data_IF_261894926716
#
_entry.id   IF_261894926716
#
_cell.length_a   1.000
_cell.length_b   1.000
_cell.length_c   1.000
_cell.angle_alpha   90.00
_cell.angle_beta   90.00
_cell.angle_gamma   90.00
#
_symmetry.space_group_name_H-M   'P 1'
#
loop_
_entity.id
_entity.type
_entity.pdbx_description
1 polymer ?
#
# COMPACT_ATOMS: atom_id res chain seq x y z
N UNK A 1 31.63 -71.42 40.50
CA UNK A 1 31.81 -72.02 38.81
C UNK A 1 30.88 -70.81 38.16
N UNK A 2 31.61 -70.09 37.37
CA UNK A 2 31.40 -68.37 37.12
C UNK A 2 31.19 -68.80 35.96
N UNK A 3 30.03 -68.56 34.96
CA UNK A 3 29.97 -68.21 33.36
C UNK A 3 30.28 -66.50 33.04
N UNK A 4 31.04 -66.67 32.45
CA UNK A 4 31.87 -65.24 32.30
C UNK A 4 31.01 -65.14 30.53
N UNK A 5 29.79 -64.29 30.90
CA UNK A 5 28.81 -64.02 29.58
C UNK A 5 30.03 -63.34 28.52
N UNK A 6 30.53 -63.42 28.13
CA UNK A 6 31.23 -62.86 26.73
C UNK A 6 30.40 -62.16 25.89
N UNK A 7 29.57 -60.97 26.19
CA UNK A 7 28.45 -60.35 25.12
C UNK A 7 29.48 -60.58 23.84
N UNK A 8 29.20 -60.82 22.70
CA UNK A 8 29.58 -61.17 21.25
C UNK A 8 28.98 -59.35 20.85
N UNK A 9 29.60 -58.84 21.18
CA UNK A 9 30.30 -57.48 19.86
C UNK A 9 30.93 -57.54 18.98
N UNK A 10 30.28 -57.51 17.55
CA UNK A 10 30.99 -57.48 16.18
C UNK A 10 30.25 -58.69 14.97
N UNK A 11 29.99 -57.89 13.78
CA UNK A 11 30.39 -56.39 13.16
C UNK A 11 29.49 -55.45 12.79
N UNK A 12 29.38 -54.37 12.96
CA UNK A 12 28.73 -54.06 12.49
C UNK A 12 29.76 -53.45 10.84
N UNK A 13 28.74 -53.37 10.19
CA UNK A 13 30.05 -53.93 8.62
C UNK A 13 30.05 -52.21 8.59
N UNK A 14 31.21 -51.97 7.54
CA UNK A 14 31.54 -50.48 7.18
C UNK A 14 30.69 -49.93 6.40
N UNK A 15 30.06 -50.88 5.69
CA UNK A 15 28.84 -50.23 4.79
C UNK A 15 27.47 -49.76 5.82
N UNK A 16 27.13 -50.72 7.02
CA UNK A 16 26.24 -49.97 7.43
C UNK A 16 26.29 -48.49 8.25
N UNK A 17 27.33 -48.83 8.46
CA UNK A 17 27.56 -47.52 8.98
C UNK A 17 27.85 -45.98 8.26
N UNK A 18 28.09 -45.99 6.89
CA UNK A 18 28.17 -45.25 5.68
C UNK A 18 27.06 -44.99 5.48
N UNK A 19 25.93 -46.05 5.25
CA UNK A 19 24.34 -46.17 5.08
C UNK A 19 24.09 -45.23 5.69
N UNK A 20 24.12 -45.52 7.65
CA UNK A 20 23.34 -44.26 8.22
C UNK A 20 24.13 -43.20 8.25
N UNK A 21 25.27 -42.92 8.03
CA UNK A 21 25.54 -41.54 7.24
C UNK A 21 24.99 -40.74 6.44
N UNK A 22 24.92 -41.32 5.29
CA UNK A 22 24.34 -41.13 3.88
C UNK A 22 22.65 -40.85 3.87
N UNK A 23 21.68 -41.59 5.06
CA UNK A 23 20.74 -41.06 5.54
C UNK A 23 20.75 -40.19 6.88
N UNK A 24 21.92 -39.89 7.35
CA UNK A 24 21.56 -38.84 8.23
C UNK A 24 21.68 -37.30 7.34
N UNK A 25 22.93 -37.60 6.69
CA UNK A 25 23.28 -36.28 5.91
C UNK A 25 22.23 -35.66 5.22
N UNK A 26 21.15 -37.15 4.09
CA UNK A 26 20.16 -36.44 3.44
C UNK A 26 19.68 -35.81 4.32
N UNK A 27 18.88 -36.40 5.21
CA UNK A 27 17.75 -36.02 6.00
C UNK A 27 17.97 -34.59 7.06
N UNK A 28 19.42 -34.44 7.12
CA UNK A 28 19.75 -32.81 7.62
C UNK A 28 19.39 -31.81 6.32
N UNK A 29 20.25 -32.74 5.76
CA UNK A 29 20.40 -31.15 3.69
C UNK A 29 18.37 -31.01 3.79
N UNK A 30 17.62 -32.05 4.06
CA UNK A 30 15.97 -31.77 3.72
C UNK A 30 15.62 -30.65 4.61
N UNK A 31 15.70 -30.88 5.80
CA UNK A 31 15.31 -30.21 7.18
C UNK A 31 15.95 -28.90 6.83
N UNK A 32 16.97 -28.39 6.38
CA UNK A 32 17.72 -27.21 6.71
C UNK A 32 17.12 -26.56 5.43
N UNK A 33 16.95 -27.13 4.05
CA UNK A 33 16.01 -26.41 2.97
C UNK A 33 14.70 -26.25 3.33
N UNK A 34 14.09 -27.16 4.28
CA UNK A 34 12.66 -26.42 4.47
C UNK A 34 12.75 -25.52 5.23
N UNK A 35 13.38 -25.25 6.07
CA UNK A 35 13.41 -24.65 7.47
C UNK A 35 13.62 -23.02 6.59
N UNK A 36 14.63 -23.35 5.85
CA UNK A 36 15.26 -21.64 5.25
C UNK A 36 13.97 -21.48 3.61
N UNK A 37 13.10 -22.48 3.48
CA UNK A 37 11.78 -22.18 2.90
C UNK A 37 10.50 -21.40 4.11
N UNK A 38 10.54 -21.97 4.53
CA UNK A 38 9.37 -21.73 5.70
C UNK A 38 10.02 -20.07 6.16
N UNK A 39 11.11 -19.76 6.32
CA UNK A 39 11.46 -18.41 7.30
C UNK A 39 11.99 -17.27 6.05
N UNK A 40 11.93 -18.10 4.77
CA UNK A 40 11.59 -16.71 3.28
C UNK A 40 9.88 -16.47 3.04
N UNK A 41 9.29 -17.50 3.68
CA UNK A 41 7.36 -17.51 3.54
C UNK A 41 6.95 -16.61 4.43
N UNK A 42 7.78 -16.80 5.87
CA UNK A 42 7.70 -15.89 6.88
C UNK A 42 7.77 -14.61 6.88
N UNK A 43 9.47 -14.33 6.15
CA UNK A 43 9.68 -13.03 5.89
C UNK A 43 8.82 -12.20 4.94
N UNK A 44 8.52 -13.13 4.04
CA UNK A 44 7.68 -12.45 2.81
C UNK A 44 5.76 -11.93 3.06
N UNK A 45 5.48 -12.90 3.86
CA UNK A 45 4.36 -12.40 5.01
C UNK A 45 4.53 -11.65 6.09
N UNK A 46 5.24 -11.09 6.70
CA UNK A 46 6.00 -9.97 6.95
C UNK A 46 5.63 -8.73 6.54
N UNK A 47 6.19 -8.92 5.46
CA UNK A 47 6.42 -7.46 4.34
C UNK A 47 4.82 -7.25 3.86
N UNK A 48 4.35 -8.30 3.51
CA UNK A 48 3.17 -7.90 3.15
C UNK A 48 2.15 -7.04 4.51
N UNK A 49 1.99 -7.91 5.38
CA UNK A 49 1.47 -7.29 6.82
C UNK A 49 2.08 -5.96 7.05
N UNK A 50 3.41 -5.37 6.71
CA UNK A 50 4.05 -4.04 7.15
C UNK A 50 3.24 -3.25 5.95
N UNK A 51 2.98 -3.88 4.95
CA UNK A 51 3.11 -3.04 3.91
C UNK A 51 0.88 -2.51 4.06
N UNK A 52 0.67 -3.47 4.43
CA UNK A 52 -0.62 -3.82 4.64
C UNK A 52 -1.47 -1.93 5.65
N UNK A 53 -0.31 -2.81 6.67
CA UNK A 53 -1.12 -1.68 7.90
C UNK A 53 -0.39 -0.58 7.84
N UNK A 54 0.45 -0.22 6.72
CA UNK A 54 1.02 1.06 5.80
C UNK A 54 0.06 1.73 5.30
N UNK A 55 -0.86 1.10 4.55
CA UNK A 55 -1.59 1.59 3.36
C UNK A 55 -2.71 1.79 4.02
N UNK A 56 -2.83 0.57 4.95
CA UNK A 56 -4.97 1.13 6.11
C UNK A 56 -4.37 2.61 6.80
N UNK A 57 -3.22 2.86 7.03
CA UNK A 57 -2.66 4.26 8.17
C UNK A 57 -2.52 5.78 6.73
N UNK A 58 -2.10 5.15 5.53
CA UNK A 58 -2.26 6.26 4.33
C UNK A 58 -3.76 6.20 3.74
N UNK A 59 -4.71 5.16 4.14
CA UNK A 59 -6.10 5.72 3.88
C UNK A 59 -6.70 6.33 4.75
N UNK A 60 -6.59 5.92 6.12
CA UNK A 60 -7.12 7.29 7.18
C UNK A 60 -6.50 8.32 6.92
N UNK A 61 -4.90 8.48 7.13
CA UNK A 61 -4.42 9.78 6.42
C UNK A 61 -5.36 10.49 5.17
N UNK A 62 -5.70 10.09 4.09
CA UNK A 62 -6.57 10.33 2.98
C UNK A 62 -7.67 11.02 3.54
N UNK A 63 -8.20 10.23 3.98
CA UNK A 63 -9.74 10.54 4.61
C UNK A 63 -10.01 11.94 5.29
N UNK A 64 -9.09 12.17 6.29
CA UNK A 64 -8.68 13.15 7.14
C UNK A 64 -8.07 14.26 6.74
N UNK A 65 -7.81 14.38 5.43
CA UNK A 65 -6.59 15.23 5.19
C UNK A 65 -6.87 15.71 3.55
N UNK A 66 -8.30 15.35 2.67
CA UNK A 66 -8.38 15.94 1.65
C UNK A 66 -9.82 16.35 1.27
N UNK A 67 -10.36 16.95 2.63
CA UNK A 67 -12.01 17.18 2.76
C UNK A 67 -11.06 19.14 3.27
N UNK A 68 -12.23 19.49 2.96
CA UNK A 68 -12.61 20.99 3.57
C UNK A 68 -12.96 21.01 4.42
N UNK A 69 -13.08 21.38 5.90
CA UNK A 69 -14.22 21.17 7.11
C UNK A 69 -15.35 22.11 6.59
N UNK A 70 -16.47 21.86 6.33
CA UNK A 70 -17.98 22.66 5.81
C UNK A 70 -18.66 23.16 7.27
N UNK A 71 -19.16 24.02 7.76
CA UNK A 71 -19.70 23.98 9.11
C UNK A 71 -21.33 23.37 8.55
N UNK A 72 -21.58 22.61 9.23
CA UNK A 72 -23.33 21.65 8.97
C UNK A 72 -24.56 22.25 9.04
N UNK A 73 -24.12 23.55 9.17
CA UNK A 73 -25.41 24.51 9.54
C UNK A 73 -25.40 25.53 9.08
N UNK A 74 -24.49 26.18 8.37
CA UNK A 74 -24.47 27.12 7.43
C UNK A 74 -23.80 26.84 6.51
N UNK A 75 -23.22 25.62 6.02
CA UNK A 75 -22.92 25.28 4.43
C UNK A 75 -21.73 26.22 4.04
N UNK A 76 -21.15 26.76 5.07
CA UNK A 76 -19.87 27.49 4.90
C UNK A 76 -18.27 26.39 5.24
N UNK A 77 -17.20 26.87 4.27
CA UNK A 77 -16.10 26.59 4.83
C UNK A 77 -15.32 27.11 5.98
N UNK A 78 -15.58 26.42 6.91
CA UNK A 78 -14.38 26.41 8.46
C UNK A 78 -13.50 25.66 8.71
N UNK A 79 -12.27 26.26 8.65
CA UNK A 79 -10.93 25.68 8.84
C UNK A 79 -10.04 25.59 8.11
N UNK A 80 -9.11 24.82 8.26
CA UNK A 80 -7.82 24.76 7.46
C UNK A 80 -8.10 23.80 6.35
N UNK A 81 -8.37 23.86 5.19
CA UNK A 81 -8.23 22.89 4.07
C UNK A 81 -7.02 21.64 4.55
N UNK A 82 -7.74 20.47 4.42
CA UNK A 82 -6.57 19.63 4.69
C UNK A 82 -5.42 19.24 4.04
N UNK A 83 -4.13 18.66 4.13
CA UNK A 83 -3.01 18.65 3.31
C UNK A 83 -3.38 17.77 2.43
N UNK A 84 -4.24 16.98 1.39
CA UNK A 84 -4.04 16.95 0.37
C UNK A 84 -5.29 17.85 -0.41
N UNK A 85 -5.53 18.66 0.13
CA UNK A 85 -6.98 19.30 -0.53
C UNK A 85 -6.19 20.52 -1.56
N UNK A 86 -6.28 20.68 -2.52
CA UNK A 86 -5.43 21.75 -3.64
C UNK A 86 -6.18 23.11 -3.20
N UNK A 87 -6.86 23.28 -2.42
CA UNK A 87 -6.75 24.49 -1.61
C UNK A 87 -5.64 24.97 -0.79
N UNK A 88 -5.27 23.74 -0.47
CA UNK A 88 -3.83 24.10 1.21
C UNK A 88 -3.56 24.75 0.48
N UNK A 89 -2.60 25.54 1.54
CA UNK A 89 -1.35 26.98 1.33
C UNK A 89 -0.18 26.16 2.36
N UNK A 90 0.83 25.98 1.55
CA UNK A 90 1.05 25.75 -0.33
C UNK A 90 0.34 24.53 -0.84
N UNK A 91 0.10 24.22 -2.28
CA UNK A 91 -0.82 23.48 -2.80
C UNK A 91 0.04 22.26 -2.61
N UNK A 92 -0.37 21.17 -2.41
CA UNK A 92 0.00 19.44 -2.28
C UNK A 92 1.10 19.41 -3.72
N UNK A 93 2.39 19.10 -3.58
CA UNK A 93 3.24 18.20 -4.46
C UNK A 93 2.48 17.19 -4.96
N UNK A 94 2.92 16.67 -6.06
CA UNK A 94 2.64 15.44 -6.65
C UNK A 94 3.55 15.25 -7.64
N UNK A 95 4.29 13.97 -6.78
CA UNK A 95 3.41 13.25 -5.78
C UNK A 95 3.60 13.84 -4.40
N UNK A 96 2.92 13.64 -3.30
CA UNK A 96 2.89 14.23 -2.67
C UNK A 96 3.52 13.32 -1.35
N UNK A 97 4.40 13.37 -0.85
CA UNK A 97 5.14 12.24 0.44
C UNK A 97 4.95 12.62 1.70
N UNK A 98 4.67 11.45 2.39
CA UNK A 98 4.29 11.37 3.83
C UNK A 98 5.77 10.10 4.12
N UNK A 99 6.21 10.57 5.21
CA UNK A 99 6.86 9.70 5.67
C UNK A 99 5.87 8.70 6.79
N UNK A 100 6.58 7.53 7.15
CA UNK A 100 6.14 6.78 7.78
C UNK A 100 6.34 7.31 9.49
N UNK A 101 7.09 7.82 10.10
CA UNK A 101 7.34 8.83 11.10
C UNK A 101 6.11 9.71 11.44
N UNK A 102 6.09 10.64 9.97
CA UNK A 102 4.61 11.31 10.40
C UNK A 102 3.18 10.56 10.63
N UNK A 103 3.19 9.67 9.75
CA UNK A 103 1.66 8.84 10.24
C UNK A 103 1.95 8.13 11.24
N UNK A 104 2.39 8.24 11.62
CA UNK A 104 2.94 7.52 13.35
C UNK A 104 2.34 8.45 14.26
N UNK A 105 3.25 9.73 14.05
CA UNK A 105 2.99 11.26 14.70
C UNK A 105 1.61 11.46 15.05
N UNK A 106 0.94 11.49 13.63
CA UNK A 106 -0.33 11.63 13.53
C UNK A 106 -1.02 11.04 14.42
N UNK A 107 -1.14 9.60 14.80
CA UNK A 107 -1.76 8.66 15.36
C UNK A 107 -2.59 7.35 14.34
N UNK A 108 -2.29 7.76 12.53
CA UNK A 108 -2.98 7.21 11.42
C UNK A 108 -2.03 5.21 11.51
N UNK A 109 -0.97 5.50 11.95
CA UNK A 109 -0.59 4.12 12.25
C UNK A 109 -0.08 3.57 13.30
N UNK A 110 -0.74 3.14 14.54
CA UNK A 110 -0.37 2.48 15.41
C UNK A 110 0.37 1.53 15.79
N UNK A 111 0.42 0.51 14.91
CA UNK A 111 1.12 -0.75 14.84
C UNK A 111 2.74 -0.33 14.47
N UNK A 112 3.12 -1.33 15.47
CA UNK A 112 4.61 -1.65 15.18
C UNK A 112 5.26 -2.34 14.24
N UNK A 113 5.95 -2.02 13.13
CA UNK A 113 6.13 -2.48 12.27
C UNK A 113 7.41 -3.84 12.38
N UNK A 114 7.68 -4.75 12.70
CA UNK A 114 8.53 -5.26 13.14
C UNK A 114 9.30 -5.32 11.90
N UNK A 115 10.69 -5.49 12.41
CA UNK A 115 11.77 -5.53 10.90
C UNK A 115 12.02 -6.56 10.50
N UNK A 116 12.48 -6.26 9.03
CA UNK A 116 12.49 -7.65 7.72
C UNK A 116 13.57 -7.46 7.40
N UNK A 117 14.42 -8.86 6.86
CA UNK A 117 15.63 -8.93 6.45
C UNK A 117 15.66 -8.34 5.05
N UNK A 118 14.12 -8.36 4.38
CA UNK A 118 14.10 -7.88 3.00
C UNK A 118 14.10 -6.67 2.57
N UNK A 119 13.76 -5.77 3.84
CA UNK A 119 13.69 -4.59 3.63
C UNK A 119 15.12 -3.84 4.08
N UNK A 120 15.27 -2.43 3.55
CA UNK A 120 16.05 -1.78 3.59
C UNK A 120 16.12 -0.99 4.42
N UNK A 121 16.27 -0.89 6.12
CA UNK A 121 15.96 -0.36 7.17
C UNK A 121 16.96 0.56 7.37
N UNK A 122 18.38 0.92 6.77
CA UNK A 122 18.77 1.88 6.53
C UNK A 122 18.92 2.57 5.44
N UNK A 123 18.09 2.26 4.53
CA UNK A 123 17.47 3.33 3.55
C UNK A 123 16.39 4.49 4.21
N UNK A 124 16.18 5.42 3.65
CA UNK A 124 15.41 6.36 3.81
C UNK A 124 14.35 6.07 4.46
N UNK A 125 13.80 6.57 5.37
CA UNK A 125 11.88 6.01 5.97
C UNK A 125 12.10 4.56 6.76
N UNK A 126 13.37 3.98 7.08
CA UNK A 126 13.26 2.51 7.25
C UNK A 126 13.03 1.50 6.55
N UNK A 127 13.47 2.10 5.14
CA UNK A 127 12.85 1.60 3.69
C UNK A 127 11.80 1.02 3.11
N UNK A 128 10.86 2.31 3.54
CA UNK A 128 9.33 2.15 3.58
C UNK A 128 9.19 4.06 3.42
N UNK A 129 8.66 4.04 1.75
CA UNK A 129 8.28 5.30 1.80
C UNK A 129 6.72 4.99 1.37
N UNK A 130 5.87 6.07 1.68
CA UNK A 130 4.80 7.02 1.23
C UNK A 130 4.08 7.87 0.57
N UNK A 131 3.97 7.80 -0.34
CA UNK A 131 3.08 8.67 -1.52
C UNK A 131 1.88 8.98 -2.05
N UNK A 132 1.31 9.90 -2.19
CA UNK A 132 -0.18 10.58 -2.76
C UNK A 132 0.09 10.79 -4.26
N UNK A 133 0.15 10.16 -4.82
CA UNK A 133 -0.02 10.19 -6.79
C UNK A 133 -1.44 10.74 -7.03
N UNK A 134 -1.75 11.74 -7.56
CA UNK A 134 -2.56 12.68 -7.85
C UNK A 134 -2.70 11.54 -9.57
N UNK A 135 -4.11 10.83 -9.50
CA UNK A 135 -4.86 11.08 -11.29
C UNK A 135 -4.73 11.77 -11.81
N UNK A 136 -3.87 11.73 -12.98
CA UNK A 136 -3.66 12.44 -13.78
C UNK A 136 -3.92 11.69 -15.28
N UNK A 137 -4.52 12.54 -16.20
CA UNK A 137 -5.22 14.07 -16.54
C UNK A 137 -6.81 13.94 -15.10
N UNK A 138 -6.52 14.82 -14.53
CA UNK A 138 -8.09 15.40 -14.19
C UNK A 138 -9.39 15.04 -14.81
N UNK A 139 -10.21 14.27 -14.40
CA UNK A 139 -11.43 14.40 -15.75
C UNK A 139 -12.52 15.35 -15.26
N UNK A 140 -12.39 16.32 -16.19
CA UNK A 140 -13.63 17.28 -15.75
C UNK A 140 -14.64 16.18 -16.59
N UNK A 141 -16.09 16.51 -15.01
CA UNK A 141 -17.29 16.22 -15.29
C UNK A 141 -18.09 17.28 -16.50
N UNK A 142 -18.86 16.96 -17.03
CA UNK A 142 -19.62 17.98 -18.15
C UNK A 142 -21.21 17.17 -18.31
N UNK A 143 -21.98 17.86 -18.60
CA UNK A 143 -23.08 17.52 -18.28
C UNK A 143 -23.78 17.98 -20.19
N UNK A 144 -24.56 17.03 -20.85
CA UNK A 144 -24.78 17.95 -21.82
C UNK A 144 -26.26 18.19 -21.97
N UNK A 145 -26.57 19.59 -22.09
CA UNK A 145 -27.99 20.18 -21.86
C UNK A 145 -28.81 20.16 -23.07
N UNK A 146 -30.33 19.33 -22.89
CA UNK A 146 -31.29 19.68 -23.79
C UNK A 146 -30.85 20.54 -25.19
N UNK A 147 -30.25 21.64 -25.33
CA UNK A 147 -29.88 22.02 -26.21
C UNK A 147 -28.54 21.66 -27.12
N UNK A 148 -28.29 20.51 -26.59
CA UNK A 148 -26.77 19.40 -26.85
C UNK A 148 -25.20 20.56 -26.36
N UNK A 149 -25.15 21.35 -25.89
CA UNK A 149 -24.45 21.99 -25.31
C UNK A 149 -23.43 21.63 -24.34
N UNK A 150 -22.17 20.85 -24.17
CA UNK A 150 -21.72 20.37 -23.18
C UNK A 150 -21.22 21.24 -22.07
N UNK A 151 -21.58 21.71 -20.74
CA UNK A 151 -21.32 22.22 -19.88
C UNK A 151 -20.15 21.28 -18.56
N UNK A 152 -19.38 22.03 -18.83
CA UNK A 152 -18.27 21.58 -17.38
C UNK A 152 -18.90 21.98 -16.37
N UNK A 153 -19.39 21.02 -15.19
CA UNK A 153 -19.75 21.14 -13.70
C UNK A 153 -18.19 21.42 -12.69
N UNK A 154 -17.54 20.65 -12.61
CA UNK A 154 -16.26 20.77 -11.67
C UNK A 154 -15.51 19.68 -12.40
N UNK A 155 -13.92 19.43 -11.66
CA UNK A 155 -13.52 18.03 -11.32
C UNK A 155 -13.54 17.74 -10.29
N UNK A 156 -13.12 16.36 -10.22
CA UNK A 156 -12.65 15.52 -8.82
C UNK A 156 -11.39 15.22 -8.76
N UNK A 157 -10.86 15.54 -8.09
CA UNK A 157 -9.33 15.08 -8.01
C UNK A 157 -9.30 14.12 -6.74
N UNK A 158 -8.42 12.92 -7.20
CA UNK A 158 -8.21 11.63 -6.77
C UNK A 158 -6.96 11.54 -6.86
N UNK A 159 -6.53 10.92 -5.26
CA UNK A 159 -5.13 10.53 -5.14
C UNK A 159 -4.98 8.80 -5.28
N UNK A 160 -3.84 8.20 -5.61
CA UNK A 160 -3.51 6.82 -5.55
C UNK A 160 -2.68 6.83 -4.14
N UNK A 161 -2.64 6.07 -3.47
CA UNK A 161 -1.75 5.49 -2.36
C UNK A 161 -0.80 5.05 -2.96
N UNK A 162 0.36 5.03 -2.84
CA UNK A 162 1.63 4.33 -3.27
C UNK A 162 2.73 4.58 -2.25
N UNK A 163 2.76 3.05 -1.73
CA UNK A 163 3.91 2.27 -0.82
C UNK A 163 4.61 1.59 -1.49
N UNK A 164 5.95 2.09 -1.35
CA UNK A 164 6.70 1.91 -1.79
C UNK A 164 8.33 0.91 -0.84
N UNK A 165 8.57 -0.15 -0.98
CA UNK A 165 9.36 -0.76 -0.02
C UNK A 165 10.82 -1.39 -1.01
N UNK A 166 11.87 -0.45 -0.15
CA UNK A 166 12.84 -0.49 -0.71
C UNK A 166 13.80 -2.28 0.05
N UNK A 167 14.06 -2.80 -1.23
CA UNK A 167 14.90 -3.89 -0.87
C UNK A 167 16.23 -3.99 -0.62
N UNK A 168 16.30 -4.64 0.35
CA UNK A 168 18.20 -4.17 0.84
C UNK A 168 18.98 -5.04 -0.01
N UNK A 169 18.51 -5.84 -0.50
CA UNK A 169 19.05 -6.69 -2.61
C UNK A 169 18.78 -6.62 -3.90
N UNK A 170 18.54 -5.59 -4.12
CA UNK A 170 18.55 -4.96 -5.62
C UNK A 170 18.42 -6.39 -6.70
N UNK A 171 19.32 -7.34 -6.91
CA UNK A 171 19.47 -7.95 -7.04
C UNK A 171 18.28 -9.06 -7.57
N UNK A 172 17.74 -9.35 -6.10
CA UNK A 172 16.57 -10.31 -5.72
C UNK A 172 15.16 -9.72 -5.88
N UNK A 173 15.39 -7.93 -5.94
CA UNK A 173 13.81 -7.09 -6.12
C UNK A 173 12.56 -8.06 -7.07
N UNK A 174 13.17 -8.20 -8.23
CA UNK A 174 12.86 -8.76 -9.50
C UNK A 174 11.96 -10.30 -8.85
N UNK A 175 12.63 -11.32 -8.03
CA UNK A 175 12.39 -12.16 -7.92
C UNK A 175 11.70 -12.14 -6.44
N UNK A 176 11.59 -10.84 -5.80
CA UNK A 176 10.60 -10.48 -4.09
C UNK A 176 8.70 -10.11 -5.19
N UNK A 177 9.28 -9.31 -6.01
CA UNK A 177 7.79 -8.96 -6.89
C UNK A 177 6.72 -9.89 -7.00
N UNK A 178 7.00 -11.12 -7.45
CA UNK A 178 6.32 -12.33 -8.07
C UNK A 178 5.87 -12.68 -6.58
N UNK A 179 6.69 -13.01 -5.32
CA UNK A 179 6.41 -13.71 -4.08
C UNK A 179 5.88 -12.38 -2.89
N UNK A 180 5.85 -11.25 -3.26
CA UNK A 180 5.43 -10.23 -2.25
C UNK A 180 4.01 -9.79 -3.20
N UNK A 181 3.55 -10.05 -4.36
CA UNK A 181 2.37 -9.60 -5.33
C UNK A 181 2.26 -8.44 -5.58
N UNK A 182 3.70 -7.28 -5.49
CA UNK A 182 3.75 -6.37 -5.72
C UNK A 182 3.58 -5.74 -7.03
N UNK A 183 3.25 -4.25 -7.32
CA UNK A 183 2.60 -4.34 -8.95
C UNK A 183 3.58 -3.56 -9.63
N UNK A 184 4.88 -3.33 -9.21
CA UNK A 184 6.00 -3.26 -9.99
C UNK A 184 7.07 -3.47 -8.96
N UNK A 185 8.13 -3.11 -9.76
CA UNK A 185 9.51 -2.93 -9.77
C UNK A 185 10.01 -1.35 -9.90
N UNK A 186 9.82 -0.38 -9.21
CA UNK A 186 10.54 1.28 -9.07
C UNK A 186 11.31 1.44 -9.08
N UNK A 187 12.06 3.13 -8.90
CA UNK A 187 13.11 3.91 -9.03
C UNK A 187 12.91 4.65 -8.13
N UNK A 188 13.64 5.74 -7.59
CA UNK A 188 13.65 6.72 -6.92
C UNK A 188 13.24 8.24 -8.21
N UNK A 189 12.55 8.77 -8.45
CA UNK A 189 12.01 10.00 -9.41
C UNK A 189 12.38 11.33 -8.89
N UNK A 190 13.18 12.62 -8.56
CA UNK A 190 13.35 13.48 -7.24
C UNK A 190 12.95 13.13 -6.15
N UNK A 191 11.64 13.13 -5.64
CA UNK A 191 11.47 13.06 -3.97
C UNK A 191 10.61 12.32 -3.92
N UNK A 192 10.19 11.14 -4.86
CA UNK A 192 9.56 10.28 -4.46
C UNK A 192 10.04 8.92 -5.40
N UNK A 193 9.20 7.71 -5.04
CA UNK A 193 9.36 6.40 -6.24
C UNK A 193 8.27 6.79 -7.47
N UNK A 194 9.12 6.80 -8.76
CA UNK A 194 8.06 6.31 -9.75
C UNK A 194 6.61 5.19 -9.62
N UNK A 195 5.45 5.71 -10.19
CA UNK A 195 3.89 5.07 -9.96
C UNK A 195 4.45 3.95 -10.95
N UNK A 196 3.78 3.17 -10.79
CA UNK A 196 3.54 2.06 -11.40
C UNK A 196 2.45 1.67 -13.02
N UNK A 197 2.58 3.20 -13.46
CA UNK A 197 2.08 3.48 -14.74
C UNK A 197 2.24 5.10 -15.29
N UNK A 198 3.47 4.77 -16.39
CA UNK A 198 4.07 3.87 -17.11
C UNK A 198 4.96 3.07 -16.00
N UNK A 199 5.23 1.34 -16.57
CA UNK A 199 5.61 0.51 -15.38
C UNK A 199 7.36 1.55 -15.77
N UNK A 200 8.06 1.62 -14.69
CA UNK A 200 9.40 2.49 -14.65
C UNK A 200 10.68 1.22 -14.92
N UNK A 201 11.59 1.60 -15.47
CA UNK A 201 12.57 0.36 -15.26
C UNK A 201 12.44 -0.17 -13.97
N UNK A 202 13.46 -1.43 -14.13
CA UNK A 202 13.58 -2.16 -12.92
C UNK A 202 14.24 -1.44 -11.80
N UNK A 203 14.33 -1.24 -10.56
CA UNK A 203 15.33 -0.79 -9.63
C UNK A 203 14.80 -1.13 -8.24
N UNK A 204 15.45 -0.76 -6.83
CA UNK A 204 15.35 -1.19 -5.77
C UNK A 204 14.17 -1.25 -4.86
N UNK A 205 13.12 -0.72 -5.57
CA UNK A 205 11.80 -0.26 -4.57
C UNK A 205 10.91 -1.55 -5.06
N UNK A 206 9.99 -2.17 -4.65
CA UNK A 206 8.98 -2.89 -4.98
C UNK A 206 7.67 -1.96 -4.45
N UNK A 207 6.34 -1.62 -5.12
CA UNK A 207 5.50 -0.69 -5.17
C UNK A 207 4.03 -1.69 -5.11
N UNK A 208 3.63 -1.00 -4.41
CA UNK A 208 1.94 -0.80 -4.27
C UNK A 208 1.36 0.15 -4.20
N UNK A 209 0.25 -0.09 -5.25
CA UNK A 209 -0.31 1.23 -5.49
C UNK A 209 -1.84 0.60 -5.45
N UNK A 210 -2.50 1.59 -4.38
CA UNK A 210 -4.34 1.60 -4.47
C UNK A 210 -4.83 2.59 -4.11
N UNK A 211 -6.40 2.88 -5.26
CA UNK A 211 -7.05 3.40 -4.64
C UNK A 211 -6.86 3.56 -3.24
N UNK A 212 -7.48 4.88 -2.27
CA UNK A 212 -8.06 4.86 -1.00
C UNK A 212 -8.79 3.75 -0.65
N UNK A 213 -10.07 3.55 -1.21
CA UNK A 213 -10.96 2.69 -1.33
C UNK A 213 -11.00 0.92 -1.00
N UNK A 214 -9.88 1.10 -1.77
CA UNK A 214 -9.43 -0.56 -1.50
C UNK A 214 -7.83 -1.15 -1.08
N UNK A 215 -7.43 -0.13 0.00
CA UNK A 215 -6.40 -0.40 1.01
C UNK A 215 -6.20 -1.44 1.81
N UNK A 216 -7.04 -2.02 1.55
CA UNK A 216 -6.80 -3.68 2.12
C UNK A 216 -7.70 -4.65 1.29
N UNK A 217 -7.67 -5.68 0.61
CA UNK A 217 -8.45 -6.86 0.13
C UNK A 217 -8.95 -7.44 1.38
N UNK A 218 -8.34 -8.04 2.39
CA UNK A 218 -9.02 -8.62 4.09
C UNK A 218 -9.65 -7.58 4.44
N UNK A 219 -10.01 -6.27 4.35
CA UNK A 219 -10.66 -5.35 5.07
C UNK A 219 -12.35 -5.38 5.04
N UNK A 220 -12.89 -6.46 5.87
CA UNK A 220 -13.62 -7.51 5.65
C UNK A 220 -14.83 -6.69 6.26
N UNK A 221 -15.10 -5.06 5.98
CA UNK A 221 -15.86 -4.25 6.44
C UNK A 221 -17.70 -4.22 6.09
N UNK A 222 -18.04 -4.54 6.41
CA UNK A 222 -20.27 -4.69 6.74
C UNK A 222 -20.44 -3.57 6.06
N UNK A 223 -19.45 -1.63 5.59
CA UNK A 223 -19.40 -0.99 5.68
C UNK A 223 -19.42 -0.71 3.92
N UNK A 224 -20.58 -1.38 2.96
CA UNK A 224 -20.55 -0.44 1.79
C UNK A 224 -20.09 0.69 1.77
N UNK A 225 -19.15 1.31 2.02
CA UNK A 225 -18.94 2.83 2.20
C UNK A 225 -17.86 3.55 1.70
N UNK A 226 -16.98 2.19 1.51
CA UNK A 226 -15.91 2.81 0.80
C UNK A 226 -15.48 2.61 -0.31
N UNK A 227 -16.82 2.13 -1.29
CA UNK A 227 -16.25 2.63 -2.55
C UNK A 227 -16.25 4.30 -3.50
N UNK A 228 -15.03 4.68 -3.70
CA UNK A 228 -15.17 5.76 -3.80
C UNK A 228 -16.08 6.72 -5.17
N UNK A 229 -16.06 5.17 -5.89
CA UNK A 229 -17.48 5.42 -7.22
C UNK A 229 -18.61 5.38 -6.68
N UNK A 230 -19.82 4.74 -5.61
CA UNK A 230 -20.32 5.12 -4.86
C UNK A 230 -20.43 6.14 -3.64
N UNK A 231 -19.47 6.68 -3.22
CA UNK A 231 -19.19 8.01 -2.43
C UNK A 231 -19.63 9.40 -3.56
N UNK A 232 -18.73 8.80 -4.32
CA UNK A 232 -18.93 9.72 -5.94
C UNK A 232 -20.33 9.92 -6.90
N UNK A 233 -21.15 8.64 -6.64
CA UNK A 233 -22.57 9.31 -6.86
C UNK A 233 -23.26 9.89 -5.90
N UNK A 234 -23.39 9.77 -4.25
CA UNK A 234 -23.75 10.09 -3.46
C UNK A 234 -23.61 11.92 -3.32
N UNK A 235 -22.22 12.11 -3.29
CA UNK A 235 -21.77 13.94 -3.10
C UNK A 235 -22.34 14.49 -4.34
N UNK A 236 -22.33 13.88 -5.20
CA UNK A 236 -23.01 14.10 -6.84
C UNK A 236 -24.52 14.97 -6.25
N UNK A 237 -25.08 14.34 -6.05
CA UNK A 237 -26.52 14.41 -5.18
C UNK A 237 -26.78 15.52 -4.38
N UNK A 238 -25.60 15.54 -3.56
CA UNK A 238 -25.78 16.34 -2.11
C UNK A 238 -25.27 17.83 -2.57
N UNK A 239 -24.44 18.06 -3.51
CA UNK A 239 -23.59 18.84 -3.77
C UNK A 239 -24.10 20.09 -4.85
N UNK A 240 -24.98 18.87 -5.12
CA UNK A 240 -25.89 19.88 -6.70
C UNK A 240 -26.90 20.81 -5.90
N UNK A 241 -27.26 22.10 -5.52
CA UNK A 241 -28.51 22.31 -5.29
C UNK A 241 -28.94 22.20 -7.05
N UNK A 242 -30.21 21.71 -6.85
CA UNK A 242 -30.97 21.40 -8.07
C UNK A 242 -31.38 22.50 -9.22
N UNK A 243 -30.87 23.64 -9.03
CA UNK A 243 -31.19 24.92 -9.51
C UNK A 243 -29.88 24.72 -10.68
N UNK A 244 -28.89 24.03 -10.65
CA UNK A 244 -27.71 23.69 -11.93
C UNK A 244 -28.42 22.65 -12.64
N UNK A 245 -29.00 21.76 -12.54
CA UNK A 245 -29.60 20.95 -13.05
C UNK A 245 -30.67 21.89 -14.04
N UNK A 246 -31.13 23.46 -13.52
CA UNK A 246 -32.42 23.81 -13.73
C UNK A 246 -31.57 25.32 -15.02
N UNK A 247 -30.61 25.01 -15.05
CA UNK A 247 -29.42 25.49 -16.52
C UNK A 247 -28.95 26.96 -15.53
N UNK A 248 -28.51 26.98 -14.06
CA UNK A 248 -27.62 28.11 -13.72
C UNK A 248 -26.15 27.99 -13.98
N UNK A 249 -25.44 28.72 -13.76
CA UNK A 249 -24.04 29.19 -14.47
C UNK A 249 -22.89 28.61 -13.80
N UNK A 250 -21.76 27.62 -14.27
CA UNK A 250 -21.09 26.48 -13.87
C UNK A 250 -20.14 27.06 -12.94
N UNK A 251 -20.33 25.21 -11.99
CA UNK A 251 -19.53 25.70 -10.36
C UNK A 251 -18.08 25.54 -10.74
N UNK A 252 -17.41 26.95 -9.99
CA UNK A 252 -15.50 26.87 -10.63
C UNK A 252 -14.72 25.47 -10.52
N UNK A 253 -15.81 24.81 -9.63
CA UNK A 253 -14.70 23.58 -8.58
C UNK A 253 -15.68 22.77 -7.94
N UNK A 254 -16.12 21.41 -8.16
CA UNK A 254 -16.76 20.83 -7.05
C UNK A 254 -16.24 19.89 -6.50
N UNK A 255 -16.54 19.58 -5.20
CA UNK A 255 -15.54 18.96 -3.63
C UNK A 255 -15.37 17.50 -4.16
N UNK A 256 -14.23 17.46 -2.91
CA UNK A 256 -13.60 16.23 -3.24
C UNK A 256 -14.05 15.02 -2.71
N UNK A 257 -13.25 13.77 -2.99
CA UNK A 257 -13.85 12.94 -2.85
C UNK A 257 -12.97 11.91 -1.10
N UNK A 258 -13.43 13.05 -0.06
CA UNK A 258 -13.18 12.98 0.71
C UNK A 258 -14.64 12.28 1.69
N UNK A 259 -14.37 10.64 2.12
CA UNK A 259 -15.63 10.42 2.64
C UNK A 259 -15.68 10.74 4.12
N UNK A 260 -17.10 11.11 4.29
CA UNK A 260 -17.60 11.02 5.71
C UNK A 260 -17.87 9.71 6.19
#
# INVERSE_FOLDING_TARGET
MKRSDSSRMQGVTLIEVMLVIAIATSLTLMVMKQYQMMKRDSDVQQVNYNVDQIMDAAARYYQANCRVQVDATTGQVVGTAGTLDPAHAPPPSNPFIITVAALRAAGYLTAVLPPNPIVNEAGANNGYMVQFNQVTPIPDRTVTTSTGAVVRLGQIIMWRIQVAVEVRDPSMAASYQNSLRADCVSAISGSGVLPCNPAPAAANYLVWERLPSFASPEANSNLWMTNATTKQFNESYRTMPSNVLAGATPYPQQTFLCGN
#
